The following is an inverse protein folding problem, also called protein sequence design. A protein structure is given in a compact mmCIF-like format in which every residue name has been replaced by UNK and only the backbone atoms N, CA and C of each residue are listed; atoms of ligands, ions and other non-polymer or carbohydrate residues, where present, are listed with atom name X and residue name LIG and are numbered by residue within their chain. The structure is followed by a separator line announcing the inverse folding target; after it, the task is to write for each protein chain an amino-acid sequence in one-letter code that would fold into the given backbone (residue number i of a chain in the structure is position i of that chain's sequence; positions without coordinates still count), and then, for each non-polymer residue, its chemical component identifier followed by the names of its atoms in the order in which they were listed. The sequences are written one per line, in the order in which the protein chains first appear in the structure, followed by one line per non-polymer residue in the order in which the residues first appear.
data_IF_042634141773
#
_entry.id   IF_042634141773
#
_cell.length_a   1.000
_cell.length_b   1.000
_cell.length_c   1.000
_cell.angle_alpha   90.00
_cell.angle_beta   90.00
_cell.angle_gamma   90.00
#
_symmetry.space_group_name_H-M   'P 1'
#
loop_
_entity.id
_entity.type
_entity.pdbx_description
1 polymer ?
#
# COMPACT_ATOMS: atom_id res chain seq x y z
N UNK A 1 -0.84 -11.58 -39.05
CA UNK A 1 -0.37 -11.80 -37.76
C UNK A 1 -0.33 -10.37 -36.90
N UNK A 2 -0.91 -9.71 -35.96
CA UNK A 2 -0.39 -9.06 -35.63
C UNK A 2 0.50 -8.63 -34.36
N UNK A 3 1.91 -8.57 -34.57
CA UNK A 3 3.14 -7.95 -34.03
C UNK A 3 2.56 -7.47 -32.66
N UNK A 4 2.14 -8.09 -30.93
CA UNK A 4 2.77 -7.36 -29.84
C UNK A 4 3.77 -6.95 -30.06
N UNK A 5 4.10 -5.45 -29.04
CA UNK A 5 5.05 -4.59 -29.04
C UNK A 5 5.43 -5.18 -27.80
N UNK A 6 6.42 -5.98 -27.48
CA UNK A 6 6.95 -6.50 -26.03
C UNK A 6 7.91 -5.43 -25.92
N UNK A 7 7.53 -4.01 -25.63
CA UNK A 7 8.90 -3.10 -24.86
C UNK A 7 9.64 -3.39 -24.42
N UNK A 8 10.81 -3.73 -25.07
CA UNK A 8 12.65 -3.89 -24.35
C UNK A 8 12.06 -3.28 -23.82
N UNK A 9 11.93 -2.98 -22.30
CA UNK A 9 12.60 -2.28 -21.11
C UNK A 9 13.93 -3.29 -20.86
N UNK A 10 15.21 -2.23 -20.72
CA UNK A 10 16.41 -2.50 -20.48
C UNK A 10 16.32 -3.85 -19.41
N UNK A 11 16.61 -4.55 -19.32
CA UNK A 11 17.04 -5.40 -18.15
C UNK A 11 17.79 -5.34 -16.76
N UNK A 12 18.22 -3.70 -16.93
CA UNK A 12 18.23 -4.00 -15.54
C UNK A 12 17.46 -3.97 -14.20
N UNK A 13 17.85 -4.80 -12.91
CA UNK A 13 17.14 -4.75 -12.15
C UNK A 13 16.27 -3.15 -11.03
N UNK A 14 15.53 -3.13 -11.46
CA UNK A 14 14.75 -2.31 -10.32
C UNK A 14 14.93 -1.80 -8.95
N UNK A 15 16.52 -1.26 -8.96
CA UNK A 15 16.68 -0.90 -7.58
C UNK A 15 15.54 0.22 -7.20
N UNK A 16 15.71 0.01 -5.74
CA UNK A 16 14.44 0.83 -4.83
C UNK A 16 15.84 2.17 -4.35
N UNK A 17 17.13 2.29 -4.60
CA UNK A 17 18.22 3.05 -4.43
C UNK A 17 17.74 4.35 -4.33
N UNK A 18 18.03 5.77 -3.25
CA UNK A 18 17.56 6.81 -3.67
C UNK A 18 16.32 7.15 -3.78
N UNK A 19 14.94 6.47 -3.53
CA UNK A 19 13.50 6.51 -3.83
C UNK A 19 13.60 6.67 -2.07
N UNK A 20 12.57 7.03 -2.08
CA UNK A 20 11.59 6.76 -0.23
C UNK A 20 10.68 6.15 -0.74
N UNK A 21 10.90 4.90 0.01
CA UNK A 21 10.04 3.60 -0.37
C UNK A 21 9.14 3.55 0.83
N UNK A 22 7.46 4.03 0.83
CA UNK A 22 6.68 3.90 1.60
C UNK A 22 6.15 2.14 1.86
N UNK A 23 5.80 1.64 2.48
CA UNK A 23 5.13 0.08 2.56
C UNK A 23 3.76 0.57 3.39
N UNK A 24 2.68 -0.32 2.38
CA UNK A 24 1.32 0.03 3.29
C UNK A 24 0.55 -1.15 3.53
N UNK A 25 0.06 -0.90 4.06
CA UNK A 25 -1.23 -2.47 4.36
C UNK A 25 -2.29 -2.12 3.07
N UNK A 26 -2.86 -3.30 2.25
CA UNK A 26 -3.79 -3.16 1.52
C UNK A 26 -5.25 -2.63 2.21
N UNK A 27 -5.53 -2.69 3.34
CA UNK A 27 -6.38 -2.15 4.26
C UNK A 27 -6.51 -0.44 4.42
N UNK A 28 -5.19 0.13 4.49
CA UNK A 28 -5.22 1.05 4.81
C UNK A 28 -5.59 2.17 3.20
N UNK A 29 -4.95 1.33 2.25
CA UNK A 29 -4.86 1.62 0.70
C UNK A 29 -6.36 1.49 0.33
N UNK A 30 -7.31 0.84 0.22
CA UNK A 30 -8.53 0.61 -0.09
C UNK A 30 -9.38 -0.09 0.86
N UNK A 31 -10.57 0.24 0.72
CA UNK A 31 -11.53 0.01 1.65
C UNK A 31 -12.09 -1.58 1.15
N UNK A 32 -11.51 -2.67 2.18
CA UNK A 32 -11.87 -4.36 2.46
C UNK A 32 -12.60 -4.81 3.13
N UNK A 33 -13.47 -3.71 4.45
CA UNK A 33 -14.03 -4.33 5.34
C UNK A 33 -14.85 -5.27 5.27
N UNK A 34 -15.80 -5.34 4.24
CA UNK A 34 -17.01 -6.71 4.36
C UNK A 34 -16.24 -7.94 3.93
N UNK A 35 -14.97 -7.74 3.10
CA UNK A 35 -13.97 -9.09 3.25
C UNK A 35 -13.47 -9.62 4.29
N UNK A 36 -13.05 -8.22 5.26
CA UNK A 36 -12.19 -8.33 5.97
C UNK A 36 -12.96 -9.04 6.86
N UNK A 37 -14.04 -8.82 7.21
CA UNK A 37 -14.70 -9.61 8.41
C UNK A 37 -14.86 -11.50 8.21
N UNK A 38 -14.87 -11.45 7.21
CA UNK A 38 -15.03 -12.85 6.60
C UNK A 38 -13.25 -13.65 6.67
N UNK A 39 -12.63 -13.07 6.58
CA UNK A 39 -11.29 -12.92 7.04
C UNK A 39 -11.01 -13.48 8.79
N UNK A 40 -11.35 -12.68 9.48
CA UNK A 40 -11.58 -12.38 10.81
C UNK A 40 -12.18 -14.07 11.26
N UNK A 41 -13.42 -14.05 10.75
CA UNK A 41 -14.21 -15.19 11.59
C UNK A 41 -13.48 -16.68 10.55
N UNK A 42 -12.48 -16.55 10.50
CA UNK A 42 -11.08 -17.59 9.85
C UNK A 42 -11.65 -18.41 9.02
N UNK A 43 -13.07 -18.00 7.88
CA UNK A 43 -12.95 -18.73 6.68
C UNK A 43 -12.43 -18.09 5.28
N UNK A 44 -11.40 -18.49 5.57
CA UNK A 44 -10.08 -18.28 4.26
C UNK A 44 -10.80 -18.75 3.05
N UNK A 45 -11.43 -20.18 2.60
CA UNK A 45 -12.09 -20.14 1.55
C UNK A 45 -12.88 -19.28 1.06
N UNK A 46 -13.84 -18.60 1.86
CA UNK A 46 -14.99 -17.73 1.27
C UNK A 46 -14.68 -16.48 1.21
N UNK A 47 -13.53 -15.93 1.77
CA UNK A 47 -12.86 -14.65 1.66
C UNK A 47 -12.13 -15.17 0.28
N UNK A 48 -11.34 -15.73 -0.01
CA UNK A 48 -10.48 -16.08 -1.28
C UNK A 48 -11.99 -16.03 -2.55
N UNK A 49 -12.79 -16.70 -2.22
CA UNK A 49 -13.97 -16.50 -3.70
C UNK A 49 -14.73 -14.93 -3.42
N UNK A 50 -14.95 -14.59 -2.55
CA UNK A 50 -15.45 -13.01 -2.53
C UNK A 50 -14.62 -12.35 -2.82
N UNK A 51 -13.06 -12.21 -3.02
CA UNK A 51 -11.87 -11.38 -3.44
C UNK A 51 -12.36 -11.78 -4.72
N UNK A 52 -12.30 -13.12 -5.16
CA UNK A 52 -12.38 -13.71 -6.85
C UNK A 52 -13.21 -13.33 -7.55
N UNK A 53 -14.74 -12.90 -6.82
CA UNK A 53 -16.21 -12.49 -7.61
C UNK A 53 -15.89 -11.49 -7.52
N UNK A 54 -15.28 -10.44 -6.84
CA UNK A 54 -15.03 -8.50 -6.91
C UNK A 54 -13.97 -8.52 -7.91
N UNK A 55 -13.15 -9.35 -8.16
CA UNK A 55 -11.66 -9.16 -9.12
C UNK A 55 -11.61 -8.08 -9.84
N UNK A 56 -13.00 -7.94 -10.89
CA UNK A 56 -12.95 -6.73 -11.65
C UNK A 56 -13.88 -5.47 -11.23
N UNK A 57 -13.92 -5.42 -9.88
CA UNK A 57 -14.93 -4.64 -9.34
C UNK A 57 -13.98 -4.12 -8.13
N UNK A 58 -13.77 -2.55 -8.98
CA UNK A 58 -12.65 -1.63 -7.88
C UNK A 58 -12.66 -1.71 -6.43
N UNK A 59 -12.22 -2.34 -5.64
CA UNK A 59 -12.27 -1.00 -4.35
C UNK A 59 -12.39 -0.23 -3.90
N UNK A 60 -13.18 0.53 -3.42
CA UNK A 60 -13.50 2.05 -2.84
C UNK A 60 -11.86 2.33 -2.24
N UNK A 61 -11.46 3.69 -2.11
CA UNK A 61 -10.66 4.53 -1.75
C UNK A 61 -10.52 4.06 -0.16
N UNK A 62 -9.33 3.62 0.47
CA UNK A 62 -9.23 3.26 1.68
C UNK A 62 -8.57 5.06 2.28
N UNK A 63 -8.55 4.92 3.87
CA UNK A 63 -7.86 6.05 4.91
C UNK A 63 -6.79 6.59 4.11
N UNK A 64 -5.76 5.79 3.45
CA UNK A 64 -4.34 6.26 2.98
C UNK A 64 -4.30 6.75 1.79
N UNK A 65 -5.60 6.75 1.19
CA UNK A 65 -5.65 6.49 -0.63
C UNK A 65 -4.64 8.18 -1.11
N UNK A 66 -5.74 9.17 -0.49
CA UNK A 66 -5.11 10.77 -0.62
C UNK A 66 -4.10 10.57 -0.73
N UNK A 67 -3.34 10.28 0.65
CA UNK A 67 -1.87 10.06 0.97
C UNK A 67 -1.23 9.45 -0.16
N UNK A 68 -1.49 8.63 -0.58
CA UNK A 68 -0.61 7.80 -1.74
C UNK A 68 -0.60 7.87 -2.95
N UNK A 69 -1.97 8.94 -3.59
CA UNK A 69 -2.11 9.63 -4.27
C UNK A 69 -1.43 11.00 -4.53
N UNK A 70 -1.10 11.37 -3.45
CA UNK A 70 0.06 12.93 -3.42
C UNK A 70 1.50 12.36 -3.33
N UNK A 71 1.76 10.91 -2.52
CA UNK A 71 3.48 10.73 -2.70
C UNK A 71 3.51 10.09 -4.06
N UNK A 72 2.59 9.54 -4.59
CA UNK A 72 2.99 9.17 -5.90
C UNK A 72 2.74 10.21 -7.35
N UNK A 73 2.38 11.28 -7.10
CA UNK A 73 2.54 12.70 -7.61
C UNK A 73 4.35 13.21 -7.58
N UNK A 74 4.87 12.43 -7.12
CA UNK A 74 6.27 13.74 -6.50
C UNK A 74 6.95 12.64 -8.14
N UNK A 75 6.52 11.71 -8.50
CA UNK A 75 6.87 11.24 -9.62
C UNK A 75 6.71 11.92 -10.85
N UNK A 76 6.32 12.48 -11.09
CA UNK A 76 5.66 13.64 -12.34
C UNK A 76 6.49 13.92 -13.59
N UNK A 77 7.72 13.75 -13.35
CA UNK A 77 9.08 14.09 -14.36
C UNK A 77 9.52 13.00 -14.74
N UNK A 78 8.65 11.52 -14.71
CA UNK A 78 9.59 10.10 -15.01
C UNK A 78 10.69 10.21 -14.20
N UNK A 79 10.93 10.78 -13.38
CA UNK A 79 11.93 10.28 -12.00
C UNK A 79 11.44 9.78 -11.16
N UNK A 80 11.47 8.11 -10.47
CA UNK A 80 11.20 7.76 -9.53
C UNK A 80 11.79 7.69 -8.09
N UNK A 81 11.06 9.07 -7.53
CA UNK A 81 11.82 9.79 -6.37
C UNK A 81 10.74 8.79 -5.01
N UNK A 82 9.31 7.96 -5.36
CA UNK A 82 8.60 7.59 -4.31
C UNK A 82 7.98 6.51 -4.81
N UNK A 83 8.52 5.51 -4.32
CA UNK A 83 7.93 3.72 -4.25
C UNK A 83 6.79 3.39 -3.20
N UNK A 84 5.53 3.02 -3.77
CA UNK A 84 4.67 2.31 -3.06
C UNK A 84 4.59 0.83 -2.58
N UNK A 85 4.83 0.54 -1.83
CA UNK A 85 4.94 -1.11 -1.89
C UNK A 85 3.88 -1.36 -0.86
N UNK A 86 2.94 -2.07 -1.77
CA UNK A 86 1.51 -3.03 -0.57
C UNK A 86 2.60 -4.27 0.24
N UNK A 87 2.09 -4.20 1.99
CA UNK A 87 2.67 -4.94 2.73
C UNK A 87 1.24 -5.69 3.14
N UNK A 88 1.03 -7.26 2.54
CA UNK A 88 -0.63 -7.28 3.70
C UNK A 88 -0.38 -8.77 3.82
N UNK A 89 -0.61 -9.52 5.00
CA UNK A 89 -1.18 -10.37 5.40
C UNK A 89 -2.16 -11.56 4.66
N UNK A 90 -2.83 -10.70 3.14
CA UNK A 90 -3.82 -11.23 1.98
C UNK A 90 -2.94 -12.02 1.62
N UNK A 91 -4.02 -13.14 0.86
CA UNK A 91 -3.29 -14.39 0.24
C UNK A 91 -3.30 -13.27 -1.38
N UNK A 92 -2.78 -14.10 -2.27
CA UNK A 92 -1.98 -13.57 -3.63
C UNK A 92 -3.50 -13.02 -4.49
N UNK A 93 -4.45 -13.60 -4.30
CA UNK A 93 -5.39 -13.55 -5.04
C UNK A 93 -6.44 -12.02 -4.44
N UNK A 94 -6.19 -11.90 -3.46
CA UNK A 94 -7.05 -10.49 -2.98
C UNK A 94 -5.44 -9.86 -3.30
N UNK A 95 -3.77 -9.71 -3.36
CA UNK A 95 -3.09 -8.79 -4.35
C UNK A 95 -3.77 -8.16 -5.81
N UNK A 96 -4.09 -9.33 -6.28
CA UNK A 96 -4.27 -9.13 -7.25
C UNK A 96 -5.10 -8.35 -7.14
N UNK A 97 -6.74 -8.35 -6.66
CA UNK A 97 -7.66 -7.46 -6.66
C UNK A 97 -7.26 -5.85 -6.00
N UNK A 98 -6.14 -5.80 -5.39
CA UNK A 98 -5.52 -4.62 -5.14
C UNK A 98 -4.89 -3.68 -6.27
N UNK A 99 -4.10 -4.68 -6.93
CA UNK A 99 -3.42 -4.31 -8.43
C UNK A 99 -4.57 -3.57 -9.15
N UNK A 100 -5.27 -4.16 -9.43
CA UNK A 100 -6.64 -3.52 -10.37
C UNK A 100 -7.06 -2.77 -10.16
N UNK A 101 -7.87 -2.75 -8.45
CA UNK A 101 -8.13 -1.55 -7.81
C UNK A 101 -7.16 -0.06 -7.47
N UNK A 102 -6.10 -0.41 -7.52
CA UNK A 102 -4.55 0.86 -7.90
C UNK A 102 -4.81 1.21 -9.72
N UNK A 103 -4.98 0.26 -10.38
CA UNK A 103 -4.78 1.04 -12.13
C UNK A 103 -6.07 1.65 -11.85
N UNK A 104 -7.58 0.99 -11.68
CA UNK A 104 -8.53 1.58 -12.22
C UNK A 104 -8.67 2.63 -11.43
N UNK A 105 -7.97 3.38 -9.98
CA UNK A 105 -7.97 4.48 -9.41
C UNK A 105 -6.60 5.63 -10.31
N UNK A 106 -6.25 5.19 -11.27
CA UNK A 106 -5.01 5.85 -11.96
C UNK A 106 -4.04 5.43 -11.24
N UNK A 107 -3.38 4.75 -10.12
CA UNK A 107 -2.31 4.49 -9.30
C UNK A 107 -1.69 3.28 -9.94
N UNK A 108 -1.06 3.69 -11.21
CA UNK A 108 -0.60 3.15 -11.66
C UNK A 108 1.04 2.20 -11.59
N UNK A 109 1.32 3.28 -10.87
CA UNK A 109 2.99 3.14 -10.25
C UNK A 109 3.37 2.16 -9.32
N UNK A 110 1.90 1.96 -9.02
CA UNK A 110 1.94 0.31 -7.08
C UNK A 110 1.63 -0.57 -8.05
N UNK A 111 3.18 -0.84 -8.22
CA UNK A 111 3.98 -2.06 -9.22
C UNK A 111 4.27 -3.53 -8.36
N UNK A 112 4.61 -3.10 -6.78
CA UNK A 112 5.21 -3.99 -5.92
C UNK A 112 4.08 -4.61 -4.93
N UNK A 113 4.26 -5.62 -4.23
CA UNK A 113 3.46 -5.74 -2.96
C UNK A 113 3.74 -7.36 -2.66
N UNK A 114 3.35 -7.77 -1.12
CA UNK A 114 4.21 -8.68 -0.48
C UNK A 114 3.05 -8.99 -0.06
N UNK A 115 2.39 -10.56 0.01
CA UNK A 115 1.13 -11.49 0.36
C UNK A 115 1.70 -12.33 0.97
N UNK A 116 1.31 -12.67 2.03
CA UNK A 116 2.05 -13.77 2.99
C UNK A 116 0.98 -14.73 3.49
N UNK A 117 -0.40 -14.90 3.46
CA UNK A 117 -1.18 -15.73 3.44
C UNK A 117 -1.41 -15.90 4.97
N UNK A 118 -1.86 -14.74 5.86
CA UNK A 118 -1.91 -14.93 7.20
C UNK A 118 -0.50 -14.73 7.90
N UNK A 119 0.61 -15.04 7.72
CA UNK A 119 1.75 -14.57 7.91
C UNK A 119 2.43 -13.26 8.00
N UNK A 120 3.55 -13.23 8.87
CA UNK A 120 4.04 -12.20 9.48
C UNK A 120 4.43 -10.92 8.40
N UNK A 121 4.30 -9.98 7.72
CA UNK A 121 4.83 -9.99 6.38
C UNK A 121 5.98 -9.10 7.06
N UNK A 122 6.17 -8.18 8.64
CA UNK A 122 7.27 -7.28 8.62
C UNK A 122 8.42 -7.46 8.23
N UNK A 123 8.91 -8.99 8.41
CA UNK A 123 10.14 -9.27 7.84
C UNK A 123 10.88 -8.69 6.57
N UNK A 124 9.80 -8.48 5.64
CA UNK A 124 10.11 -7.95 4.34
C UNK A 124 10.44 -6.68 4.25
N UNK A 125 9.96 -5.66 5.24
CA UNK A 125 10.75 -4.51 5.16
C UNK A 125 11.97 -3.96 5.24
N UNK A 126 12.74 -4.81 5.97
CA UNK A 126 14.26 -4.27 5.74
C UNK A 126 14.55 -4.46 3.87
N UNK A 127 14.61 -5.83 3.68
CA UNK A 127 14.76 -6.02 2.08
C UNK A 127 14.07 -5.62 1.18
N UNK A 128 13.11 -4.59 1.38
CA UNK A 128 12.56 -3.71 0.52
C UNK A 128 13.06 -2.50 0.54
N UNK A 129 13.86 -2.13 1.31
CA UNK A 129 14.32 -0.97 1.79
C UNK A 129 13.35 -0.07 2.01
N UNK A 130 12.46 -0.39 3.03
CA UNK A 130 11.59 0.89 3.05
C UNK A 130 11.82 1.65 4.28
N UNK A 131 11.42 2.45 4.12
CA UNK A 131 11.45 3.69 5.02
C UNK A 131 10.57 4.00 6.26
N UNK A 132 9.42 3.80 5.70
CA UNK A 132 8.16 3.93 6.60
C UNK A 132 7.22 2.76 6.43
N UNK A 133 6.13 2.23 7.25
CA UNK A 133 5.16 1.47 7.00
C UNK A 133 4.08 2.24 7.72
N UNK A 134 2.82 2.53 6.87
CA UNK A 134 1.30 2.17 7.08
C UNK A 134 0.49 1.67 7.17
N UNK A 135 -0.16 1.77 8.10
CA UNK A 135 -1.14 0.61 8.56
C UNK A 135 -2.73 1.18 9.13
N UNK A 136 -3.49 0.45 8.67
CA UNK A 136 -4.90 1.20 9.70
C UNK A 136 -5.10 0.25 10.66
N UNK A 137 -4.32 -0.98 10.85
CA UNK A 137 -4.41 -1.66 12.07
C UNK A 137 -2.97 -1.69 12.83
N UNK A 138 -3.80 -0.91 14.13
CA UNK A 138 -2.83 -0.64 15.12
C UNK A 138 -2.01 -1.82 15.71
N UNK A 139 -2.28 -2.92 15.80
CA UNK A 139 -1.52 -4.55 15.99
C UNK A 139 -0.38 -4.72 15.36
N UNK A 140 -0.60 -4.27 13.73
CA UNK A 140 0.81 -4.32 12.88
C UNK A 140 1.47 -3.21 12.84
N UNK A 141 1.03 -2.00 13.30
CA UNK A 141 1.79 -1.08 13.74
C UNK A 141 2.90 -1.40 15.17
N UNK A 142 2.14 -1.80 15.97
CA UNK A 142 3.07 -2.29 17.26
C UNK A 142 3.96 -3.36 16.81
N UNK A 143 3.81 -4.03 16.40
CA UNK A 143 4.95 -5.38 15.67
C UNK A 143 5.89 -4.81 14.82
N UNK A 144 5.51 -3.75 13.93
CA UNK A 144 6.48 -3.50 13.29
C UNK A 144 7.23 -2.45 13.89
N UNK A 145 6.93 -1.60 15.00
CA UNK A 145 7.94 -0.71 16.06
C UNK A 145 8.12 -1.38 16.79
N UNK A 146 7.57 -2.64 17.17
CA UNK A 146 8.71 -3.68 18.00
C UNK A 146 9.92 -4.12 17.64
N UNK A 147 10.21 -4.36 16.45
CA UNK A 147 10.81 -4.57 15.30
C UNK A 147 11.97 -3.50 14.97
N UNK A 148 11.57 -2.19 15.73
CA UNK A 148 12.48 -1.08 15.59
C UNK A 148 12.44 -0.01 13.93
N UNK A 149 10.95 -0.78 13.51
CA UNK A 149 10.71 0.11 12.10
C UNK A 149 9.66 1.17 12.47
N UNK A 150 10.17 2.02 11.47
CA UNK A 150 9.53 3.24 11.91
C UNK A 150 8.10 2.79 11.11
N UNK A 151 6.55 2.86 11.55
CA UNK A 151 5.63 2.63 11.23
C UNK A 151 4.54 3.61 12.13
N UNK A 152 3.49 3.65 11.41
CA UNK A 152 2.60 4.51 11.70
C UNK A 152 1.27 4.26 11.53
N UNK A 153 -0.24 4.42 12.31
CA UNK A 153 -1.29 4.03 12.15
C UNK A 153 -2.05 4.96 11.47
N UNK A 154 -2.39 4.61 10.51
CA UNK A 154 -3.44 5.92 9.71
C UNK A 154 -4.86 5.22 10.31
N UNK A 155 -5.34 7.22 11.28
CA UNK A 155 -6.75 6.65 11.61
C UNK A 155 -8.17 6.69 10.55
N UNK A 156 -8.60 5.25 10.70
CA UNK A 156 -10.16 5.22 9.76
C UNK A 156 -11.14 6.90 10.09
N UNK A 157 -11.12 7.43 10.99
CA UNK A 157 -11.77 8.83 11.15
C UNK A 157 -11.05 9.85 10.80
N UNK A 158 -9.65 10.16 10.22
CA UNK A 158 -9.58 10.88 9.59
C UNK A 158 -9.67 11.43 7.96
N UNK A 159 -10.72 9.91 7.35
CA UNK A 159 -11.17 9.95 5.73
C UNK A 159 -11.09 11.44 5.32
N UNK A 160 -10.16 12.24 4.80
CA UNK A 160 -10.87 13.15 4.22
C UNK A 160 -10.16 13.24 2.69
N UNK A 161 -10.83 13.19 1.76
CA UNK A 161 -10.73 13.28 0.75
C UNK A 161 -10.07 14.94 0.04
N UNK A 162 -8.91 15.51 -0.29
CA UNK A 162 -8.26 16.34 -0.22
C UNK A 162 -7.74 16.69 -1.59
N UNK A 163 -8.73 17.25 -2.56
CA UNK A 163 -8.11 17.28 -3.82
C UNK A 163 -7.62 18.86 -3.90
N UNK A 164 -7.37 19.51 -2.80
CA UNK A 164 -7.13 20.92 -2.56
C UNK A 164 -5.59 20.47 -2.98
N UNK A 165 -4.69 21.55 -3.41
CA UNK A 165 -3.14 20.68 -3.29
C UNK A 165 -2.47 19.45 -3.51
N UNK A 166 -3.19 18.95 -4.55
CA UNK A 166 -2.62 17.87 -5.42
C UNK A 166 -1.48 17.09 -5.24
N UNK A 167 -0.26 18.47 -5.52
CA UNK A 167 0.85 17.53 -5.91
C UNK A 167 1.68 18.15 -4.29
N UNK A 168 0.94 18.68 -3.40
CA UNK A 168 1.46 19.08 -1.73
C UNK A 168 1.09 17.79 -0.96
N UNK A 169 2.33 17.40 -0.10
CA UNK A 169 2.16 16.40 1.01
C UNK A 169 2.31 17.62 1.83
N UNK A 170 1.24 17.48 3.02
CA UNK A 170 1.14 18.33 4.32
C UNK A 170 1.58 17.78 5.58
N UNK A 171 2.81 17.55 6.49
CA UNK A 171 2.96 16.77 7.45
C UNK A 171 2.94 17.61 8.48
N UNK A 172 2.34 17.69 9.50
CA UNK A 172 2.52 18.50 10.81
C UNK A 172 2.78 17.43 11.80
N UNK A 173 3.97 17.41 12.68
CA UNK A 173 4.91 16.98 13.55
C UNK A 173 4.14 17.82 14.86
N UNK A 174 3.53 16.80 16.24
CA UNK A 174 3.59 17.20 17.47
C UNK A 174 5.07 17.89 17.67
N UNK A 175 5.52 18.47 18.90
CA UNK A 175 6.60 18.90 19.05
C UNK A 175 7.31 18.39 20.45
N UNK A 176 5.97 17.78 21.34
CA UNK A 176 6.23 16.58 22.53
C UNK A 176 6.29 15.26 21.85
N UNK A 177 7.28 14.81 22.70
CA UNK A 177 7.17 13.43 22.05
C UNK A 177 7.95 12.88 20.64
N UNK A 178 7.73 13.82 20.18
CA UNK A 178 8.17 13.31 18.51
C UNK A 178 9.60 13.94 18.07
N UNK A 179 9.60 15.49 18.33
CA UNK A 179 10.85 16.57 17.71
C UNK A 179 11.46 16.67 18.82
N UNK A 180 11.23 16.78 20.21
CA UNK A 180 11.87 16.90 21.67
C UNK A 180 11.87 16.25 22.65
N UNK A 181 12.91 15.72 23.38
CA UNK A 181 12.56 14.66 24.72
C UNK A 181 12.71 15.64 25.96
#
# INVERSE_FOLDING_TARGET
MPQHPFLTRSAMPATLEGQLVVAISSRALFDFEEENRLFESGDTHGYMQAQLHKLDQPAAPGVAFSLVKKLLAFNSDGQRRVEVVVLSRNDPVSGMRVFRSAAAHGLNLIERGVFTQGSDPFRYLRPLGAHLFLSANEADVRQALALKFPAARVATGSMQASNEHPDEVRIAFDGDAVLFD
#
